data_IF_561070431618
#
_entry.id   IF_561070431618
#
_cell.length_a   1.000
_cell.length_b   1.000
_cell.length_c   1.000
_cell.angle_alpha   90.00
_cell.angle_beta   90.00
_cell.angle_gamma   90.00
#
_symmetry.space_group_name_H-M   'P 1'
#
loop_
_entity.id
_entity.type
_entity.pdbx_description
1 polymer ?
#
# COMPACT_ATOMS: atom_id res chain seq x y z
N UNK A 1 -0.37 -15.13 -17.21
CA UNK A 1 1.05 -14.89 -17.12
C UNK A 1 1.24 -14.68 -15.70
N UNK A 2 2.29 -15.82 -15.68
CA UNK A 2 2.38 -16.37 -13.66
C UNK A 2 2.74 -14.78 -13.14
N UNK A 3 2.23 -14.43 -12.84
CA UNK A 3 2.07 -12.97 -11.44
C UNK A 3 2.77 -13.15 -10.05
N UNK A 4 4.49 -12.94 -10.64
CA UNK A 4 5.39 -13.36 -9.71
C UNK A 4 5.49 -12.00 -8.62
N UNK A 5 4.41 -11.74 -8.29
CA UNK A 5 4.13 -10.94 -7.31
C UNK A 5 4.62 -11.20 -5.61
N UNK A 6 5.42 -10.98 -4.85
CA UNK A 6 5.99 -11.88 -3.84
C UNK A 6 4.65 -11.35 -2.73
N UNK A 7 3.70 -12.52 -2.54
CA UNK A 7 2.58 -12.44 -1.17
C UNK A 7 3.33 -12.03 -0.01
N UNK A 8 3.38 -11.18 0.35
CA UNK A 8 3.43 -10.29 1.48
C UNK A 8 2.35 -10.33 2.42
N UNK A 9 2.10 -10.97 3.67
CA UNK A 9 1.73 -11.17 4.52
C UNK A 9 1.91 -10.14 5.79
N UNK A 10 1.19 -8.92 5.46
CA UNK A 10 1.57 -7.90 6.59
C UNK A 10 0.76 -7.81 8.15
N UNK A 11 1.47 -7.98 9.27
CA UNK A 11 1.20 -8.29 10.50
C UNK A 11 0.64 -6.84 10.95
N UNK A 12 -0.42 -5.71 11.28
CA UNK A 12 -1.10 -4.93 11.38
C UNK A 12 -1.90 -4.95 12.78
N UNK A 13 -1.95 -4.46 13.02
CA UNK A 13 -3.41 -3.89 14.39
C UNK A 13 -4.07 -3.78 13.46
N UNK A 14 -5.72 -4.35 13.84
CA UNK A 14 -6.40 -4.75 13.76
C UNK A 14 -7.47 -3.18 13.47
N UNK A 15 -7.13 -2.50 14.23
CA UNK A 15 -7.68 -0.66 14.14
C UNK A 15 -7.03 0.01 13.14
N UNK A 16 -5.95 -0.62 12.53
CA UNK A 16 -5.23 0.02 11.73
C UNK A 16 -5.96 -0.65 10.11
N UNK A 17 -6.08 -1.77 10.02
CA UNK A 17 -6.76 -2.76 8.97
C UNK A 17 -8.31 -2.04 8.78
N UNK A 18 -8.81 -2.23 9.62
CA UNK A 18 -10.05 -1.49 9.57
C UNK A 18 -10.17 0.39 9.09
N UNK A 19 -9.32 1.22 9.26
CA UNK A 19 -9.51 2.34 8.91
C UNK A 19 -9.00 2.08 7.39
N UNK A 20 -7.72 1.18 6.73
CA UNK A 20 -7.66 1.50 5.39
C UNK A 20 -9.07 0.56 4.73
N UNK A 21 -9.85 -0.16 5.75
CA UNK A 21 -10.63 -1.06 4.79
C UNK A 21 -11.60 0.35 4.78
N UNK A 22 -11.86 1.29 5.54
CA UNK A 22 -13.00 1.87 5.31
C UNK A 22 -12.53 3.09 4.32
N UNK A 23 -11.41 3.38 4.11
CA UNK A 23 -10.85 4.60 2.96
C UNK A 23 -10.68 3.54 1.93
N UNK A 24 -10.45 2.21 1.75
CA UNK A 24 -10.53 1.36 0.58
C UNK A 24 -12.11 1.76 -0.16
N UNK A 25 -13.05 0.90 0.88
CA UNK A 25 -14.84 1.40 0.28
C UNK A 25 -14.71 2.83 -0.04
N UNK A 26 -14.59 3.82 1.04
CA UNK A 26 -14.82 5.18 0.41
C UNK A 26 -14.62 5.35 -1.05
N UNK A 27 -13.52 5.23 -1.22
CA UNK A 27 -12.64 5.47 -2.52
C UNK A 27 -12.73 4.06 -3.56
N UNK A 28 -13.87 3.41 -3.54
CA UNK A 28 -14.33 2.30 -4.30
C UNK A 28 -13.51 1.48 -4.61
N UNK A 29 -12.69 1.00 -3.48
CA UNK A 29 -10.93 -0.12 -4.16
C UNK A 29 -11.09 -1.07 -3.02
N UNK A 30 -10.33 -2.27 -3.78
CA UNK A 30 -10.05 -3.36 -2.58
C UNK A 30 -8.86 -2.38 -2.06
N UNK A 31 -8.99 -2.77 -0.54
CA UNK A 31 -8.21 -2.74 0.50
C UNK A 31 -6.63 -3.32 0.03
N UNK A 32 -6.21 -4.22 -0.65
CA UNK A 32 -4.89 -4.20 -1.51
C UNK A 32 -4.52 -2.94 -2.36
N UNK A 33 -5.41 -2.76 -3.21
CA UNK A 33 -5.24 -1.55 -4.27
C UNK A 33 -4.70 -0.34 -3.58
N UNK A 34 -5.83 -0.39 -2.50
CA UNK A 34 -5.46 1.10 -1.72
C UNK A 34 -3.60 1.05 -0.90
N UNK A 35 -3.61 -0.37 0.04
CA UNK A 35 -2.54 -0.50 0.45
C UNK A 35 -0.96 -0.27 -0.70
N UNK A 36 -1.29 -0.45 -1.91
CA UNK A 36 -0.32 -0.58 -2.95
C UNK A 36 -0.05 0.93 -3.57
N UNK A 37 -1.23 1.24 -3.54
CA UNK A 37 -1.26 3.28 -3.52
C UNK A 37 -0.32 3.95 -2.61
N UNK A 38 -0.73 3.27 -1.00
CA UNK A 38 -0.05 3.72 -0.32
C UNK A 38 1.61 3.09 0.04
N UNK A 39 2.27 2.65 -1.10
CA UNK A 39 3.03 1.73 -1.16
C UNK A 39 3.84 2.77 -2.21
N UNK A 40 3.43 2.91 -3.23
CA UNK A 40 3.45 3.57 -4.17
C UNK A 40 3.80 5.29 -3.87
N UNK A 41 2.98 6.04 -3.16
CA UNK A 41 3.42 7.18 -3.19
C UNK A 41 3.69 7.59 -1.98
N UNK A 42 4.42 6.25 -0.66
CA UNK A 42 5.27 6.62 -0.29
C UNK A 42 6.82 6.43 -0.29
N UNK A 43 6.78 5.76 -1.61
CA UNK A 43 8.18 5.47 -2.29
C UNK A 43 8.56 6.50 -3.19
N UNK A 44 7.39 7.06 -3.67
CA UNK A 44 7.68 8.37 -4.65
C UNK A 44 8.00 9.61 -3.53
N UNK A 45 6.95 9.41 -2.76
CA UNK A 45 7.75 10.83 -1.25
C UNK A 45 8.99 10.67 -1.15
N UNK A 46 9.65 9.05 -0.67
CA UNK A 46 11.00 8.86 -0.04
C UNK A 46 12.08 9.14 -1.00
N UNK A 47 11.84 8.99 -2.28
CA UNK A 47 12.64 9.55 -3.42
C UNK A 47 12.80 10.80 -3.84
N UNK A 48 11.67 11.76 -4.08
CA UNK A 48 12.12 12.81 -3.93
C UNK A 48 12.45 13.58 -2.75
N UNK A 49 12.79 13.09 -1.57
CA UNK A 49 12.73 13.32 -0.30
C UNK A 49 14.47 13.54 -0.70
N UNK A 50 14.84 12.09 -0.21
CA UNK A 50 15.94 11.27 -0.36
C UNK A 50 17.17 11.03 -1.71
N UNK A 51 16.85 11.58 -2.27
CA UNK A 51 17.29 11.13 -3.62
C UNK A 51 17.52 10.00 -4.04
N UNK A 52 17.36 9.25 -5.43
CA UNK A 52 17.12 7.87 -5.95
C UNK A 52 17.58 6.86 -4.78
N UNK A 53 16.88 6.43 -4.13
CA UNK A 53 17.28 5.48 -3.60
C UNK A 53 17.90 4.57 -5.01
N UNK A 54 18.94 4.15 -5.26
CA UNK A 54 20.22 2.98 -5.59
C UNK A 54 19.85 1.21 -5.08
#
# INVERSE_FOLDING_TARGET
>A
MSDNLPRYTLRIPREKLDKIKFIADYNGRSTNKEIERLIDEHISKFEESHSKIK
#
